data_IF_257883011197
#
_entry.id   IF_257883011197
#
_cell.length_a   1.000
_cell.length_b   1.000
_cell.length_c   1.000
_cell.angle_alpha   90.00
_cell.angle_beta   90.00
_cell.angle_gamma   90.00
#
_symmetry.space_group_name_H-M   'P 1'
#
loop_
_entity.id
_entity.type
_entity.pdbx_description
1 polymer ?
#
# COMPACT_ATOMS: atom_id res chain seq x y z
N UNK A 1 -3.36 25.78 -16.03
CA UNK A 1 -3.59 24.10 -16.25
C UNK A 1 -4.09 24.13 -14.47
N UNK A 2 -5.05 23.94 -14.47
CA UNK A 2 -5.81 24.15 -12.42
C UNK A 2 -5.07 22.93 -11.90
N UNK A 3 -4.61 23.22 -10.45
CA UNK A 3 -4.01 21.95 -9.98
C UNK A 3 -5.02 20.88 -9.90
N UNK A 4 -6.57 20.67 -9.96
CA UNK A 4 -7.05 19.83 -9.92
C UNK A 4 -7.04 18.86 -10.93
N UNK A 5 -6.87 19.24 -12.46
CA UNK A 5 -6.81 19.10 -13.46
C UNK A 5 -5.38 18.07 -13.65
N UNK A 6 -4.01 18.85 -12.98
CA UNK A 6 -3.67 18.14 -12.81
C UNK A 6 -3.40 16.97 -11.92
N UNK A 7 -3.96 17.29 -10.76
CA UNK A 7 -4.49 15.81 -10.23
C UNK A 7 -5.31 14.52 -10.95
N UNK A 8 -6.08 15.15 -11.03
CA UNK A 8 -6.74 14.17 -12.53
C UNK A 8 -6.10 13.47 -12.98
N UNK A 9 -4.92 13.85 -14.24
CA UNK A 9 -4.04 13.10 -14.89
C UNK A 9 -3.15 12.52 -14.55
N UNK A 10 -2.84 12.88 -13.55
CA UNK A 10 -1.73 11.88 -12.16
C UNK A 10 -2.67 10.89 -12.26
N UNK A 11 -3.86 10.32 -11.35
CA UNK A 11 -4.68 9.32 -11.24
C UNK A 11 -4.84 9.01 -12.51
N UNK A 12 -5.36 9.34 -13.59
CA UNK A 12 -5.53 8.59 -14.84
C UNK A 12 -4.49 8.04 -15.66
N UNK A 13 -3.16 8.60 -15.51
CA UNK A 13 -1.92 8.17 -15.74
C UNK A 13 -1.27 6.77 -15.03
N UNK A 14 -1.60 6.82 -13.78
CA UNK A 14 -1.78 5.64 -12.92
C UNK A 14 -2.65 4.41 -13.05
N UNK A 15 -3.74 4.86 -13.62
CA UNK A 15 -4.72 4.20 -14.34
C UNK A 15 -4.13 3.58 -15.21
N UNK A 16 -3.99 3.86 -16.33
CA UNK A 16 -3.70 3.30 -17.56
C UNK A 16 -2.50 2.91 -17.77
N UNK A 17 -1.64 3.22 -16.96
CA UNK A 17 -0.20 2.70 -17.09
C UNK A 17 0.23 2.60 -15.29
N UNK A 18 -0.36 1.29 -15.04
CA UNK A 18 -0.07 1.08 -13.63
C UNK A 18 1.65 0.68 -12.91
N UNK A 19 1.94 1.03 -12.38
CA UNK A 19 3.11 0.52 -11.75
C UNK A 19 3.22 -0.45 -11.25
N UNK A 20 4.23 -1.27 -11.38
CA UNK A 20 4.35 -3.03 -10.45
C UNK A 20 3.04 -4.05 -10.24
N UNK A 21 2.05 -3.41 -11.62
CA UNK A 21 0.80 -4.62 -11.57
C UNK A 21 1.70 -5.99 -11.97
N UNK A 22 0.93 -6.97 -11.44
CA UNK A 22 1.76 -8.29 -12.21
C UNK A 22 2.13 -8.98 -10.64
N UNK A 23 1.04 -10.01 -10.39
CA UNK A 23 1.89 -10.56 -8.79
C UNK A 23 3.01 -11.69 -9.58
N UNK A 24 4.27 -11.16 -8.65
CA UNK A 24 5.54 -11.63 -8.45
C UNK A 24 6.15 -12.42 -7.57
N UNK A 25 6.61 -13.28 -7.97
CA UNK A 25 7.83 -14.27 -6.98
C UNK A 25 8.70 -14.21 -6.80
N UNK A 26 9.66 -14.51 -5.63
CA UNK A 26 9.38 -14.80 -4.31
C UNK A 26 8.31 -14.06 -3.63
N UNK A 27 7.52 -14.05 -2.57
CA UNK A 27 6.99 -12.76 -1.77
C UNK A 27 7.31 -13.72 -0.67
N UNK A 28 7.48 -12.79 0.84
CA UNK A 28 7.39 -12.91 1.85
C UNK A 28 5.59 -12.95 2.22
N UNK A 29 4.90 -12.24 2.02
CA UNK A 29 2.91 -12.52 2.46
C UNK A 29 2.57 -11.71 1.44
N UNK A 30 1.14 -12.62 0.96
CA UNK A 30 0.57 -12.85 0.25
C UNK A 30 -1.41 -12.03 0.88
N UNK A 31 -1.91 -10.80 0.53
CA UNK A 31 -3.28 -10.61 0.99
C UNK A 31 -4.26 -10.37 -0.25
N UNK A 32 -5.38 -10.46 0.13
CA UNK A 32 -6.55 -10.62 -0.89
C UNK A 32 -7.36 -9.83 0.12
N UNK A 33 -7.75 -8.47 -0.40
CA UNK A 33 -8.49 -7.32 0.33
C UNK A 33 -9.95 -7.14 -0.70
N UNK A 34 -11.01 -6.75 -0.37
CA UNK A 34 -12.24 -6.15 -1.31
C UNK A 34 -12.75 -5.83 -0.57
N UNK A 35 -13.65 -4.63 -0.81
CA UNK A 35 -14.60 -3.65 -0.76
C UNK A 35 -16.04 -4.06 -1.68
N UNK A 36 -16.60 -4.13 -0.71
CA UNK A 36 -18.12 -4.82 -1.02
C UNK A 36 -19.21 -3.69 -1.55
N UNK A 37 -18.62 -2.69 -1.17
CA UNK A 37 -19.84 -1.52 -1.49
C UNK A 37 -19.68 -1.16 -3.08
N UNK A 38 -18.03 -1.00 -3.13
CA UNK A 38 -17.55 -0.92 -5.19
C UNK A 38 -17.47 -1.92 -5.73
N UNK A 39 -17.52 -3.34 -5.25
CA UNK A 39 -16.69 -4.60 -5.96
C UNK A 39 -15.42 -4.64 -6.47
N UNK A 40 -14.51 -3.77 -5.78
CA UNK A 40 -12.69 -3.01 -5.85
C UNK A 40 -12.43 -4.48 -5.16
N UNK A 41 -11.43 -4.71 -5.68
CA UNK A 41 -10.55 -6.06 -5.38
C UNK A 41 -9.27 -6.04 -5.36
N UNK A 42 -8.40 -6.45 -4.44
CA UNK A 42 -7.08 -6.33 -4.65
C UNK A 42 -5.95 -7.66 -4.03
N UNK A 43 -5.48 -8.01 -4.63
CA UNK A 43 -4.48 -9.54 -4.62
C UNK A 43 -3.03 -8.71 -4.22
N UNK A 44 -2.42 -8.50 -3.07
CA UNK A 44 -1.08 -7.74 -2.71
C UNK A 44 0.25 -8.52 -1.94
N UNK A 45 1.29 -8.55 -2.96
CA UNK A 45 2.03 -9.46 -2.18
C UNK A 45 3.36 -8.61 -1.89
N UNK A 46 3.63 -8.85 -0.80
CA UNK A 46 5.54 -8.06 -0.20
C UNK A 46 6.13 -8.75 0.38
N UNK A 47 7.74 -8.20 -0.42
CA UNK A 47 8.60 -8.82 0.45
C UNK A 47 9.37 -8.14 0.98
N UNK A 48 10.30 -8.27 2.01
CA UNK A 48 11.05 -7.45 3.12
C UNK A 48 12.56 -7.96 2.64
N UNK A 49 13.62 -6.96 3.09
CA UNK A 49 14.71 -8.02 3.38
C UNK A 49 14.75 -8.81 4.18
N UNK A 50 15.96 -9.62 4.15
CA UNK A 50 15.76 -10.64 5.46
C UNK A 50 16.28 -10.41 6.81
N UNK A 51 16.40 -9.30 7.22
CA UNK A 51 16.67 -9.00 8.54
C UNK A 51 15.07 -8.13 8.82
N UNK A 52 14.17 -7.89 7.51
CA UNK A 52 12.79 -7.76 7.95
C UNK A 52 12.72 -6.82 7.65
N UNK A 53 13.65 -5.35 7.58
CA UNK A 53 13.61 -4.43 8.22
C UNK A 53 13.35 -3.19 6.89
N UNK A 54 13.36 -3.89 5.54
CA UNK A 54 13.00 -3.30 4.34
C UNK A 54 12.24 -3.75 3.26
N UNK A 55 11.54 -3.06 2.18
CA UNK A 55 10.35 -3.30 1.33
C UNK A 55 11.50 -3.53 0.02
N UNK A 56 11.55 -4.20 -0.13
CA UNK A 56 12.29 -4.73 -1.30
C UNK A 56 11.20 -4.96 -2.18
N UNK A 57 10.55 -5.32 -2.38
CA UNK A 57 9.29 -5.47 -3.45
C UNK A 57 8.02 -5.41 -3.04
N UNK A 58 7.27 -5.20 -3.76
CA UNK A 58 5.48 -4.69 -3.63
C UNK A 58 5.12 -5.06 -4.69
N UNK A 59 3.69 -6.22 -5.63
CA UNK A 59 3.19 -6.60 -6.59
C UNK A 59 1.81 -6.85 -6.00
N UNK A 60 1.09 -6.46 -6.80
CA UNK A 60 -0.52 -6.70 -6.81
C UNK A 60 -1.30 -7.16 -8.39
N UNK A 61 -2.32 -7.67 -7.90
CA UNK A 61 -3.33 -7.37 -8.85
C UNK A 61 -4.57 -7.99 -9.06
N UNK A 62 -6.16 -7.21 -9.52
CA UNK A 62 -7.20 -6.75 -8.55
C UNK A 62 -8.15 -6.09 -10.16
N UNK A 63 -9.20 -5.90 -9.02
CA UNK A 63 -9.99 -5.41 -10.50
C UNK A 63 -10.89 -4.23 -9.58
N UNK A 64 -10.94 -3.22 -9.90
CA UNK A 64 -11.83 -1.66 -9.23
C UNK A 64 -11.60 -0.52 -10.47
N UNK A 65 -12.24 0.51 -9.78
CA UNK A 65 -12.24 1.92 -10.41
C UNK A 65 -11.08 2.41 -10.07
N UNK A 66 -10.83 3.78 -11.23
CA UNK A 66 -9.87 4.02 -12.04
C UNK A 66 -8.73 4.73 -10.12
N UNK A 67 -9.94 4.83 -9.07
CA UNK A 67 -9.21 5.39 -7.74
C UNK A 67 -8.51 4.48 -7.13
N UNK A 68 -9.65 3.43 -7.22
CA UNK A 68 -8.31 2.24 -6.46
C UNK A 68 -6.91 1.57 -6.72
N UNK A 69 -7.37 1.34 -8.35
CA UNK A 69 -6.09 1.07 -9.15
C UNK A 69 -4.96 1.73 -9.43
N UNK A 70 -5.39 3.15 -9.51
CA UNK A 70 -4.43 4.05 -9.26
C UNK A 70 -3.36 4.22 -8.28
N UNK A 71 -4.57 4.28 -6.83
CA UNK A 71 -3.59 4.56 -5.87
C UNK A 71 -2.62 3.47 -5.56
N UNK A 72 -2.89 2.60 -5.72
CA UNK A 72 -2.37 1.24 -5.33
C UNK A 72 -0.80 1.02 -6.36
N UNK A 73 -1.01 1.63 -7.70
CA UNK A 73 0.16 2.22 -8.25
C UNK A 73 1.30 2.85 -7.72
N UNK A 74 0.64 3.99 -6.75
CA UNK A 74 1.04 5.33 -6.05
C UNK A 74 2.05 4.37 -5.58
N UNK A 75 1.08 3.66 -3.96
CA UNK A 75 1.84 2.98 -3.29
C UNK A 75 3.10 2.41 -3.21
N UNK A 76 3.00 1.29 -4.63
CA UNK A 76 4.26 0.81 -4.58
C UNK A 76 5.24 1.66 -4.78
N UNK A 77 5.10 2.73 -6.07
CA UNK A 77 6.57 3.47 -5.85
C UNK A 77 6.74 4.39 -5.06
N UNK A 78 5.78 4.36 -3.80
CA UNK A 78 6.22 5.14 -2.26
C UNK A 78 7.19 4.29 -1.43
N UNK A 79 7.06 3.13 -1.34
CA UNK A 79 7.04 2.30 -0.31
C UNK A 79 8.10 1.38 -0.96
N UNK A 80 8.50 0.59 -2.02
CA UNK A 80 9.73 0.31 -2.46
C UNK A 80 11.09 0.66 -2.22
N UNK A 81 11.86 -0.15 -1.62
CA UNK A 81 12.85 0.75 -0.98
C UNK A 81 13.40 1.66 0.29
N UNK A 82 12.39 1.32 0.84
CA UNK A 82 11.68 1.97 2.10
C UNK A 82 11.82 0.88 3.00
N UNK A 83 12.20 1.58 4.49
CA UNK A 83 12.41 1.04 5.72
C UNK A 83 10.94 0.80 5.63
N UNK A 84 10.59 -0.32 6.54
CA UNK A 84 8.86 -1.05 7.29
C UNK A 84 8.73 0.01 7.71
N UNK A 85 9.36 0.99 8.78
CA UNK A 85 8.94 1.64 9.54
C UNK A 85 8.00 3.50 8.69
N UNK A 86 9.27 4.07 7.84
CA UNK A 86 9.36 4.74 6.70
C UNK A 86 7.98 4.62 5.76
N UNK A 87 7.85 3.46 5.31
CA UNK A 87 6.36 2.88 4.84
C UNK A 87 5.66 3.06 5.38
N UNK A 88 5.29 2.44 6.33
CA UNK A 88 3.97 2.82 7.65
C UNK A 88 3.58 3.63 7.94
N UNK A 89 5.03 4.78 7.76
CA UNK A 89 4.35 6.30 8.18
C UNK A 89 3.84 6.78 6.51
N UNK A 90 3.95 6.73 5.97
CA UNK A 90 4.00 7.01 4.48
C UNK A 90 2.27 6.67 4.39
N UNK A 91 2.12 5.31 4.87
CA UNK A 91 0.25 4.73 4.39
C UNK A 91 -0.27 6.06 6.20
N UNK A 92 0.21 5.95 6.53
CA UNK A 92 -0.62 6.69 7.96
C UNK A 92 -0.42 8.25 7.56
N UNK A 93 0.19 8.74 6.87
CA UNK A 93 -0.16 9.85 6.24
C UNK A 93 -1.02 10.15 4.98
N UNK A 94 -0.75 9.19 4.19
CA UNK A 94 -2.04 8.85 3.01
C UNK A 94 -3.35 9.16 3.76
N UNK A 95 -3.30 7.92 4.82
CA UNK A 95 -4.65 7.57 5.60
C UNK A 95 -5.58 8.62 5.89
N UNK A 96 -4.64 9.65 6.77
CA UNK A 96 -5.07 10.85 7.40
C UNK A 96 -5.50 12.01 6.51
N UNK A 97 -4.67 11.77 5.10
CA UNK A 97 -5.00 12.92 4.01
C UNK A 97 -6.60 12.64 3.51
N UNK A 98 -6.94 11.62 3.08
CA UNK A 98 -8.16 10.87 2.32
C UNK A 98 -9.21 11.20 3.16
N UNK A 99 -8.59 10.55 4.42
CA UNK A 99 -10.18 10.56 5.83
C UNK A 99 -10.25 11.76 6.26
N UNK A 100 -9.67 13.20 6.22
CA UNK A 100 -9.79 14.36 6.31
C UNK A 100 -11.12 14.68 5.88
N UNK A 101 -11.74 14.70 5.15
CA UNK A 101 -12.50 15.40 4.40
C UNK A 101 -12.29 16.73 3.72
N UNK A 102 -11.20 17.11 3.72
CA UNK A 102 -10.52 17.77 2.99
C UNK A 102 -9.91 19.06 4.05
N UNK A 103 -9.62 18.15 4.84
CA UNK A 103 -9.00 19.45 5.84
C UNK A 103 -7.58 19.05 5.92
N UNK A 104 -7.08 18.14 5.47
CA UNK A 104 -5.65 18.04 5.22
C UNK A 104 -4.74 17.79 3.76
N UNK A 105 -3.63 18.86 3.51
CA UNK A 105 -3.99 18.65 2.41
C UNK A 105 -2.58 17.51 2.27
N UNK A 106 -2.37 16.89 2.62
CA UNK A 106 -0.86 15.85 2.64
C UNK A 106 0.20 16.63 2.51
N UNK A 107 1.68 16.11 3.05
CA UNK A 107 2.70 16.50 2.14
C UNK A 107 3.56 15.64 1.14
N UNK A 108 3.86 16.57 -0.10
CA UNK A 108 4.20 15.88 -1.35
C UNK A 108 5.63 15.50 -0.95
N UNK A 109 6.21 15.91 -0.37
CA UNK A 109 7.68 14.67 0.43
C UNK A 109 7.53 13.66 0.50
N UNK A 110 6.24 13.28 1.51
CA UNK A 110 6.40 12.22 2.06
C UNK A 110 5.05 11.38 1.17
N UNK A 111 4.53 11.94 0.17
CA UNK A 111 3.12 11.12 0.08
C UNK A 111 3.45 11.24 -2.13
N UNK A 112 4.25 12.29 -2.60
CA UNK A 112 5.17 12.29 -4.05
C UNK A 112 3.91 12.39 -4.50
N UNK A 113 3.25 11.50 -5.52
CA UNK A 113 1.83 11.31 -6.57
C UNK A 113 0.70 11.34 -5.75
N UNK A 114 1.25 10.93 -4.20
CA UNK A 114 -0.41 10.36 -3.38
C UNK A 114 -0.60 11.42 -2.93
N UNK A 115 -0.39 12.91 -3.21
CA UNK A 115 -1.15 13.91 -3.11
C UNK A 115 -2.32 14.34 -3.94
N UNK A 116 -2.51 13.65 -5.23
CA UNK A 116 -3.16 13.75 -5.97
C UNK A 116 -4.98 13.24 -5.22
N UNK A 117 -4.88 12.31 -4.33
CA UNK A 117 -5.89 11.85 -4.02
C UNK A 117 -6.59 12.95 -3.33
N UNK A 118 -5.51 14.17 -2.80
CA UNK A 118 -6.54 14.82 -1.65
C UNK A 118 -7.88 15.18 -1.94
N UNK A 119 -8.06 15.51 -3.16
CA UNK A 119 -9.48 15.67 -3.63
C UNK A 119 -10.48 14.45 -3.40
N UNK A 120 -10.59 13.21 -3.10
CA UNK A 120 -10.81 12.35 -2.97
C UNK A 120 -11.83 12.21 -1.45
N UNK A 121 -11.04 13.08 -0.81
CA UNK A 121 -11.61 12.69 0.44
C UNK A 121 -12.96 13.68 1.39
N UNK A 122 -13.40 14.50 -0.15
CA UNK A 122 -14.63 14.75 -0.07
C UNK A 122 -15.64 14.12 -0.16
N UNK A 123 -15.36 12.40 -1.05
CA UNK A 123 -16.34 11.96 -1.28
C UNK A 123 -16.27 10.59 -0.62
N UNK A 124 -16.72 10.60 0.50
CA UNK A 124 -16.83 9.07 1.38
C UNK A 124 -16.84 7.91 1.03
N UNK A 125 -17.79 7.73 -0.02
CA UNK A 125 -17.75 6.16 -0.53
C UNK A 125 -15.96 5.92 -1.67
N UNK A 126 -15.28 7.12 -2.27
CA UNK A 126 -14.09 7.02 -2.99
C UNK A 126 -12.84 6.56 -1.82
N UNK A 127 -13.01 7.26 -1.21
CA UNK A 127 -12.29 7.55 0.50
C UNK A 127 -11.66 5.81 0.36
N UNK A 128 -13.12 5.09 0.43
CA UNK A 128 -12.65 3.11 0.69
C UNK A 128 -12.04 2.72 -0.68
N UNK A 129 -11.97 3.42 -1.31
CA UNK A 129 -11.55 2.59 -2.54
C UNK A 129 -9.83 3.24 -2.72
N UNK A 130 -9.81 4.49 -2.59
CA UNK A 130 -7.97 4.93 -2.63
C UNK A 130 -7.45 4.12 -1.30
N UNK A 131 -7.78 4.06 -0.17
CA UNK A 131 -7.17 3.03 0.42
C UNK A 131 -7.56 1.14 0.52
N UNK A 132 -7.81 0.79 -0.43
CA UNK A 132 -7.66 -0.80 -0.61
C UNK A 132 -6.46 -1.12 -0.46
N UNK A 133 -6.17 -0.89 -1.40
CA UNK A 133 -4.44 -1.25 -1.90
C UNK A 133 -3.51 -0.81 -0.70
N UNK A 134 -3.46 0.33 -0.24
CA UNK A 134 -2.77 0.58 0.79
C UNK A 134 -2.78 0.04 2.28
N UNK A 135 -4.19 -0.24 2.55
CA UNK A 135 -4.36 -1.36 4.05
C UNK A 135 -4.31 -2.73 3.73
N UNK A 136 -4.48 -3.37 2.50
CA UNK A 136 -3.66 -4.25 1.96
C UNK A 136 -2.06 -4.76 2.43
N UNK A 137 -1.65 -3.82 1.62
CA UNK A 137 0.02 -3.26 2.21
C UNK A 137 0.44 -3.35 3.57
N UNK A 138 -0.80 -2.60 4.73
CA UNK A 138 -0.47 -2.82 5.50
C UNK A 138 -0.56 -3.96 6.24
N UNK A 139 -1.70 -4.42 6.02
CA UNK A 139 -2.16 -6.25 6.14
C UNK A 139 -0.66 -6.87 6.05
N UNK A 140 -0.15 -7.30 4.94
CA UNK A 140 0.73 -7.76 4.34
C UNK A 140 2.04 -7.27 5.33
N UNK A 141 2.49 -6.65 5.15
CA UNK A 141 3.59 -6.11 6.06
C UNK A 141 3.55 -6.68 7.15
N UNK A 142 2.43 -6.88 7.86
CA UNK A 142 2.20 -7.26 9.64
C UNK A 142 2.19 -8.90 9.62
N UNK A 143 1.70 -9.81 8.41
CA UNK A 143 1.64 -10.83 7.54
C UNK A 143 3.13 -11.26 7.99
N UNK A 144 4.27 -10.44 7.00
CA UNK A 144 5.59 -10.89 7.04
C UNK A 144 6.38 -10.92 7.67
N UNK A 145 6.12 -9.40 8.70
CA UNK A 145 6.60 -9.74 10.00
C UNK A 145 6.45 -10.51 11.11
N UNK A 146 4.99 -10.97 10.94
CA UNK A 146 4.81 -12.37 11.69
C UNK A 146 5.75 -13.60 12.03
N UNK A 147 5.30 -13.88 10.90
CA UNK A 147 5.89 -15.00 10.23
C UNK A 147 7.07 -14.71 10.42
N UNK A 148 8.13 -13.86 10.26
CA UNK A 148 9.13 -13.85 10.27
C UNK A 148 9.90 -14.06 12.10
N UNK A 149 9.16 -13.52 12.83
CA UNK A 149 8.95 -13.24 14.38
C UNK A 149 8.82 -15.16 15.01
N UNK A 150 7.70 -15.46 14.35
CA UNK A 150 7.12 -16.96 14.88
C UNK A 150 8.60 -17.91 14.03
N UNK A 151 8.99 -17.94 13.30
CA UNK A 151 9.89 -18.92 12.48
C UNK A 151 11.23 -18.39 13.47
N UNK A 152 11.46 -17.54 14.11
CA UNK A 152 12.89 -17.05 14.83
C UNK A 152 12.25 -17.66 16.47
N UNK A 153 11.47 -17.47 16.71
CA UNK A 153 10.72 -17.92 18.00
C UNK A 153 11.39 -19.76 17.86
N UNK A 154 10.60 -20.08 17.01
CA UNK A 154 10.32 -21.69 16.57
C UNK A 154 11.83 -22.26 16.84
N UNK A 155 12.50 -21.54 16.33
CA UNK A 155 14.35 -21.66 16.59
C UNK A 155 15.06 -21.61 17.71
N UNK A 156 14.69 -20.10 18.06
CA UNK A 156 14.88 -20.04 19.63
C UNK A 156 14.75 -21.50 20.72
N UNK A 157 13.54 -21.78 20.24
CA UNK A 157 12.57 -23.00 21.21
C UNK A 157 13.48 -24.35 21.14
N UNK A 158 13.80 -24.21 19.61
CA UNK A 158 14.80 -25.56 19.49
C UNK A 158 16.24 -25.72 19.99
N UNK A 159 17.25 -24.36 20.05
CA UNK A 159 18.21 -24.64 20.22
C UNK A 159 17.84 -24.67 22.15
N UNK A 160 16.74 -24.25 22.88
CA UNK A 160 17.02 -24.31 24.02
C UNK A 160 16.75 -26.07 24.41
N UNK A 161 15.67 -26.54 23.50
CA UNK A 161 15.50 -27.92 23.55
C UNK A 161 17.20 -28.71 23.93
N UNK A 162 17.94 -28.22 22.82
CA UNK A 162 19.26 -29.72 22.52
C UNK A 162 19.67 -29.08 23.70
N UNK A 163 19.81 -28.03 24.68
CA UNK A 163 20.77 -28.32 26.02
C UNK A 163 20.19 -29.30 26.84
#
# INVERSE_FOLDING_TARGET
MRLEQMYQDVILDHYKHPHHRGLREPFGAEVHHVNPTCGDEVTLRVTLSEDGEQVTDVSYDGQGCSISQAATSVLCDLVIGETVGDALKTVQSFSEMVSSRGTVDGDEEVLGDGIAFAGVSKYPARVKCALLGWFAFKAAVAQATASSEAVAEAYHHDLKEMR
#
